data_IF_714037239551
#
_entry.id   IF_714037239551
#
_cell.length_a   1.000
_cell.length_b   1.000
_cell.length_c   1.000
_cell.angle_alpha   90.00
_cell.angle_beta   90.00
_cell.angle_gamma   90.00
#
_symmetry.space_group_name_H-M   'P 1'
#
loop_
_entity.id
_entity.type
_entity.pdbx_description
1 polymer ?
#
# COMPACT_ATOMS: atom_id res chain seq x y z
N UNK A 1 4.83 -3.15 -18.03
CA UNK A 1 5.69 -2.71 -16.67
C UNK A 1 5.78 -3.81 -16.44
N UNK A 2 7.33 -4.42 -16.03
CA UNK A 2 8.44 -4.96 -15.17
C UNK A 2 8.12 -4.73 -13.79
N UNK A 3 8.44 -5.69 -13.10
CA UNK A 3 8.77 -5.58 -11.40
C UNK A 3 9.42 -4.93 -10.74
N UNK A 4 10.99 -4.28 -11.94
CA UNK A 4 11.71 -3.62 -11.18
C UNK A 4 11.20 -1.85 -11.00
N UNK A 5 10.50 -1.88 -11.93
CA UNK A 5 9.61 -0.33 -12.29
C UNK A 5 8.68 -0.51 -11.13
N UNK A 6 7.83 -1.40 -10.28
CA UNK A 6 7.50 -1.10 -9.06
C UNK A 6 7.93 -0.12 -8.18
N UNK A 7 9.19 -0.31 -7.93
CA UNK A 7 10.32 0.29 -7.37
C UNK A 7 10.39 1.69 -7.25
N UNK A 8 9.96 2.33 -8.90
CA UNK A 8 10.16 3.52 -8.84
C UNK A 8 8.90 4.27 -8.75
N UNK A 9 8.04 3.82 -8.68
CA UNK A 9 6.52 4.61 -8.66
C UNK A 9 6.59 5.65 -7.36
N UNK A 10 6.17 6.36 -7.66
CA UNK A 10 5.47 7.38 -6.47
C UNK A 10 4.71 6.93 -5.59
N UNK A 11 4.59 7.48 -4.76
CA UNK A 11 3.03 7.58 -3.75
C UNK A 11 2.50 7.49 -4.03
N UNK A 12 1.59 8.39 -5.20
CA UNK A 12 0.27 8.42 -5.51
C UNK A 12 0.11 7.44 -6.78
N UNK A 13 1.21 7.17 -7.13
CA UNK A 13 1.23 5.93 -8.82
C UNK A 13 0.57 4.48 -8.13
N UNK A 14 -0.10 3.76 -8.57
CA UNK A 14 -0.32 2.62 -8.44
C UNK A 14 -1.03 1.72 -10.00
N UNK A 15 -0.19 0.17 -10.18
CA UNK A 15 -0.25 -0.56 -11.06
C UNK A 15 -2.04 -1.00 -10.60
N UNK A 16 -2.67 -1.04 -12.07
CA UNK A 16 -4.25 -1.25 -12.09
C UNK A 16 -4.14 -2.77 -12.61
N UNK A 17 -4.42 -3.36 -11.96
CA UNK A 17 -4.49 -4.63 -12.06
C UNK A 17 -6.15 -5.50 -12.66
N UNK A 18 -6.28 -6.05 -14.09
CA UNK A 18 -7.34 -6.36 -14.04
C UNK A 18 -8.01 -7.46 -13.70
N UNK A 19 -9.19 -7.90 -13.37
CA UNK A 19 -9.78 -9.28 -12.99
C UNK A 19 -11.21 -9.84 -13.55
N UNK A 20 -11.02 -11.11 -13.65
CA UNK A 20 -12.38 -11.75 -14.45
C UNK A 20 -13.54 -11.57 -13.20
N UNK A 21 -14.54 -12.54 -13.69
CA UNK A 21 -16.04 -12.58 -12.87
C UNK A 21 -15.70 -13.66 -11.55
N UNK A 22 -14.51 -14.53 -11.54
CA UNK A 22 -13.73 -14.98 -10.13
C UNK A 22 -13.14 -14.48 -8.85
N UNK A 23 -12.90 -13.29 -9.96
CA UNK A 23 -11.76 -11.76 -9.32
C UNK A 23 -10.84 -12.22 -9.44
N UNK A 24 -10.09 -13.51 -10.02
CA UNK A 24 -8.81 -13.92 -10.50
C UNK A 24 -8.08 -12.69 -11.35
N UNK A 25 -6.46 -12.47 -10.95
CA UNK A 25 -6.25 -11.08 -11.71
C UNK A 25 -5.78 -11.74 -13.52
N UNK A 26 -6.04 -10.87 -14.12
CA UNK A 26 -6.30 -11.31 -15.84
C UNK A 26 -4.90 -10.08 -16.58
N UNK A 27 -4.40 -10.77 -17.45
CA UNK A 27 -3.48 -9.35 -18.31
C UNK A 27 -1.94 -9.51 -17.55
N UNK A 28 -1.34 -8.49 -18.78
CA UNK A 28 -0.07 -8.88 -17.94
C UNK A 28 0.51 -8.24 -16.92
N UNK A 29 -0.42 -6.87 -16.32
CA UNK A 29 -0.37 -6.54 -14.98
C UNK A 29 -0.84 -7.71 -13.91
N UNK A 30 -1.21 -8.64 -14.04
CA UNK A 30 -1.37 -9.70 -12.91
C UNK A 30 0.10 -10.96 -12.61
N UNK A 31 0.98 -10.94 -13.96
CA UNK A 31 2.15 -11.34 -13.81
C UNK A 31 3.11 -10.60 -12.81
N UNK A 32 3.06 -8.86 -12.67
CA UNK A 32 3.68 -8.05 -11.95
C UNK A 32 3.22 -8.61 -10.49
N UNK A 33 1.66 -8.06 -10.28
CA UNK A 33 1.12 -8.82 -9.14
C UNK A 33 1.75 -10.26 -8.42
N UNK A 34 1.66 -11.39 -9.30
CA UNK A 34 1.89 -12.41 -8.93
C UNK A 34 3.60 -12.66 -8.35
N UNK A 35 4.32 -11.88 -9.33
CA UNK A 35 5.82 -11.28 -9.10
C UNK A 35 6.30 -10.64 -7.77
N UNK A 36 5.72 -9.43 -7.33
CA UNK A 36 5.56 -8.96 -5.68
C UNK A 36 5.23 -9.77 -4.97
N UNK A 37 3.62 -10.76 -4.80
CA UNK A 37 3.44 -11.77 -4.00
C UNK A 37 4.64 -12.46 -3.32
N UNK A 38 4.99 -12.72 -4.58
CA UNK A 38 6.19 -14.03 -4.44
C UNK A 38 7.74 -13.18 -4.07
N UNK A 39 7.62 -12.10 -3.72
CA UNK A 39 9.08 -11.11 -2.74
C UNK A 39 8.52 -11.54 -1.47
N UNK A 40 7.12 -10.81 -1.57
CA UNK A 40 6.58 -10.52 -0.24
C UNK A 40 6.64 -11.39 0.45
N UNK A 41 6.30 -12.94 -0.06
CA UNK A 41 6.03 -14.11 0.74
C UNK A 41 7.46 -14.64 1.03
N UNK A 42 8.30 -14.30 0.42
CA UNK A 42 9.94 -14.82 0.63
C UNK A 42 10.52 -13.76 2.13
N UNK A 43 9.90 -12.79 2.37
CA UNK A 43 10.14 -11.93 3.28
C UNK A 43 9.56 -11.99 4.34
N UNK A 44 9.52 -13.00 5.02
CA UNK A 44 9.32 -13.00 6.69
C UNK A 44 9.07 -11.70 7.94
N UNK A 45 9.97 -10.53 7.16
CA UNK A 45 9.10 -9.50 8.00
C UNK A 45 8.25 -8.88 7.11
N UNK A 46 7.76 -9.35 6.30
CA UNK A 46 6.81 -8.39 5.02
C UNK A 46 5.37 -9.12 5.31
N UNK A 47 5.38 -10.76 5.06
CA UNK A 47 4.57 -11.90 5.18
C UNK A 47 4.94 -12.82 5.99
N UNK A 48 4.80 -12.67 6.80
CA UNK A 48 5.35 -14.23 7.78
C UNK A 48 3.90 -15.45 7.15
N UNK A 49 4.34 -16.40 6.08
CA UNK A 49 3.61 -17.42 5.90
C UNK A 49 4.25 -18.28 6.27
N UNK A 50 4.74 -18.54 7.64
CA UNK A 50 5.44 -19.25 8.78
C UNK A 50 3.64 -19.98 9.48
N UNK A 51 3.06 -19.83 9.06
CA UNK A 51 1.48 -20.31 9.77
C UNK A 51 0.63 -20.44 8.66
N UNK A 52 0.06 -22.40 8.95
CA UNK A 52 -0.70 -22.75 8.22
C UNK A 52 -2.45 -22.03 8.55
N UNK A 53 -2.56 -21.45 9.47
CA UNK A 53 -3.85 -20.62 10.06
C UNK A 53 -3.39 -19.18 10.42
N UNK A 54 -4.27 -18.37 10.33
CA UNK A 54 -4.04 -17.21 11.32
C UNK A 54 -4.36 -17.95 12.85
N UNK A 55 -5.09 -18.09 13.31
CA UNK A 55 -5.08 -18.88 14.59
C UNK A 55 -4.09 -19.52 14.43
N UNK A 56 -3.41 -19.65 14.79
CA UNK A 56 -1.89 -20.30 14.77
C UNK A 56 -0.88 -19.38 15.09
N UNK A 57 -1.07 -18.38 14.96
CA UNK A 57 0.16 -16.84 14.74
C UNK A 57 -0.32 -16.74 16.40
N UNK A 58 1.51 -16.57 17.04
CA UNK A 58 1.05 -15.97 18.49
C UNK A 58 0.40 -14.31 18.27
N UNK A 59 -0.07 -14.07 19.48
CA UNK A 59 -1.10 -12.78 19.83
C UNK A 59 -0.10 -11.97 19.68
N UNK A 60 1.01 -12.39 20.06
CA UNK A 60 1.89 -11.35 20.59
C UNK A 60 2.65 -10.33 19.07
N UNK A 61 2.71 -11.56 18.18
CA UNK A 61 2.41 -10.99 15.89
C UNK A 61 1.52 -10.78 15.90
N UNK A 62 0.37 -10.87 15.98
CA UNK A 62 -0.87 -9.87 15.70
C UNK A 62 -0.97 -8.55 16.19
N UNK A 63 -0.27 -8.47 17.51
CA UNK A 63 -0.52 -7.42 18.07
C UNK A 63 0.09 -6.32 17.63
N UNK A 64 1.42 -6.94 17.80
CA UNK A 64 3.16 -5.97 16.72
C UNK A 64 2.01 -5.42 15.70
N UNK A 65 2.00 -6.59 14.82
CA UNK A 65 1.72 -6.31 13.14
C UNK A 65 0.25 -5.14 13.24
N UNK A 66 -0.72 -5.71 14.21
CA UNK A 66 -1.87 -4.45 14.11
C UNK A 66 -1.51 -3.30 14.76
N UNK A 67 -0.60 -3.19 15.78
CA UNK A 67 0.43 -1.76 16.01
C UNK A 67 0.84 -0.92 15.06
N UNK A 68 1.29 -1.81 14.38
CA UNK A 68 2.59 -0.92 13.43
C UNK A 68 1.86 -0.65 11.95
N UNK A 69 1.01 -1.36 11.67
CA UNK A 69 -0.79 -0.91 11.30
C UNK A 69 -1.17 0.56 11.33
N UNK A 70 -1.40 0.43 12.24
CA UNK A 70 -2.10 1.70 13.41
C UNK A 70 -1.07 2.88 12.93
N UNK A 71 0.01 2.62 13.44
CA UNK A 71 1.19 3.65 13.55
C UNK A 71 1.12 4.32 11.89
N UNK A 72 1.43 3.55 10.51
CA UNK A 72 1.75 3.55 9.43
C UNK A 72 0.20 4.32 9.09
N UNK A 73 -1.00 4.21 9.72
CA UNK A 73 -1.81 5.03 9.18
C UNK A 73 -2.38 6.00 9.86
N UNK A 74 -1.80 6.47 10.70
CA UNK A 74 -1.51 7.93 11.58
C UNK A 74 -0.67 8.60 11.10
N UNK A 75 0.66 7.84 10.34
CA UNK A 75 1.49 8.81 10.03
C UNK A 75 0.66 9.78 8.56
N UNK A 76 0.32 8.38 7.64
CA UNK A 76 -0.09 9.00 6.38
C UNK A 76 -1.25 9.91 6.37
N UNK A 77 -2.28 9.53 7.31
CA UNK A 77 -3.46 11.04 7.81
C UNK A 77 -3.00 12.09 8.58
N UNK A 78 -1.65 12.39 8.66
CA UNK A 78 -0.74 13.51 9.15
C UNK A 78 -0.37 14.23 7.93
N UNK A 79 -0.07 13.39 6.94
CA UNK A 79 0.59 13.74 5.28
C UNK A 79 -0.88 13.95 4.76
N UNK A 80 -1.75 13.32 4.41
CA UNK A 80 -2.75 14.24 4.33
C UNK A 80 -3.16 15.63 4.89
N UNK A 81 -3.15 15.33 5.71
CA UNK A 81 -4.05 16.25 6.02
C UNK A 81 -2.95 18.15 6.15
N UNK A 82 -1.38 17.59 5.90
CA UNK A 82 -0.91 18.92 5.75
C UNK A 82 -0.48 19.26 4.42
N UNK A 83 -0.99 18.39 3.50
CA UNK A 83 -1.15 18.65 2.20
C UNK A 83 -2.49 19.48 1.60
N UNK A 84 -3.16 19.08 2.70
CA UNK A 84 -4.58 19.63 2.12
C UNK A 84 -4.54 20.96 3.04
N UNK A 85 -4.11 21.06 4.23
CA UNK A 85 -3.74 22.86 4.78
C UNK A 85 -3.48 23.39 3.70
N UNK A 86 -2.18 23.04 3.07
CA UNK A 86 -1.11 23.45 2.44
C UNK A 86 -1.65 24.07 0.95
N UNK A 87 -2.78 23.12 -0.15
CA UNK A 87 -3.32 23.65 -0.95
C UNK A 87 -4.70 24.52 -0.70
N UNK A 88 -4.59 24.39 0.73
CA UNK A 88 -5.85 25.52 1.31
C UNK A 88 -5.44 27.21 1.07
N UNK A 89 -4.34 27.63 1.21
CA UNK A 89 -4.04 28.91 1.01
C UNK A 89 -3.58 29.57 -0.12
N UNK A 90 -4.61 29.37 -1.27
CA UNK A 90 -4.85 30.32 -2.27
C UNK A 90 -5.13 31.35 -2.21
N UNK A 91 -4.54 32.04 -1.76
CA UNK A 91 -4.65 33.40 -1.00
C UNK A 91 -5.77 34.35 -2.13
N UNK A 92 -6.78 34.80 -1.71
CA UNK A 92 -7.76 35.47 -2.32
C UNK A 92 -7.65 36.75 -2.37
N UNK A 93 -6.53 37.41 -1.62
CA UNK A 93 -6.33 39.43 -1.54
C UNK A 93 -5.20 39.25 -3.00
N UNK A 94 -5.39 38.43 -3.87
CA UNK A 94 -4.62 39.19 -5.19
C UNK A 94 -5.78 38.99 -6.24
N UNK A 95 -7.35 39.37 -6.12
CA UNK A 95 -8.05 39.83 -6.97
C UNK A 95 -8.77 41.26 -6.80
N UNK A 96 -8.19 42.20 -6.86
CA UNK A 96 -8.62 43.19 -7.16
C UNK A 96 -7.40 44.27 -7.08
N UNK A 97 -7.81 44.22 -8.48
CA UNK A 97 -6.85 45.57 -9.55
C UNK A 97 -7.93 45.53 -10.40
#
# INVERSE_FOLDING_TARGET
>A
MLLKDLYNLNSVERVKVSKNSHGQPIGSEARVLAGYLSIIARNDNLLPINYDSWHHKPDSNKNHDLNNTKDKLKDKMAEYEAMASSDSSVNLDNINN
#
